data_IF_289656375123
#
_entry.id   IF_289656375123
#
_cell.length_a   1.000
_cell.length_b   1.000
_cell.length_c   1.000
_cell.angle_alpha   90.00
_cell.angle_beta   90.00
_cell.angle_gamma   90.00
#
_symmetry.space_group_name_H-M   'P 1'
#
loop_
_entity.id
_entity.type
_entity.pdbx_description
1 polymer ?
#
# COMPACT_ATOMS: atom_id res chain seq x y z
N UNK A 1 21.97 15.24 23.13
CA UNK A 1 20.66 15.96 23.29
C UNK A 1 19.66 14.95 22.88
N UNK A 2 18.26 14.87 23.38
CA UNK A 2 17.45 14.41 22.54
C UNK A 2 16.93 15.12 21.82
N UNK A 3 16.50 14.66 20.32
CA UNK A 3 15.75 15.26 19.63
C UNK A 3 14.41 14.98 19.31
N UNK A 4 13.33 15.56 19.76
CA UNK A 4 12.00 15.49 19.71
C UNK A 4 11.60 15.03 19.09
N UNK A 5 10.39 13.76 18.67
CA UNK A 5 10.01 13.16 17.28
C UNK A 5 8.49 13.61 17.86
N UNK A 6 8.27 14.50 16.62
CA UNK A 6 6.99 15.12 16.64
C UNK A 6 6.13 14.30 15.73
N UNK A 7 5.64 13.43 16.66
CA UNK A 7 4.41 12.31 16.03
C UNK A 7 3.32 13.35 15.93
N UNK A 8 2.99 13.73 14.39
CA UNK A 8 1.70 14.19 14.03
C UNK A 8 0.53 13.09 14.11
N UNK A 9 -0.67 13.52 14.55
CA UNK A 9 -1.64 12.20 14.67
C UNK A 9 -2.67 13.41 14.18
N UNK A 10 -2.99 13.46 13.10
CA UNK A 10 -4.09 14.12 12.50
C UNK A 10 -5.27 13.25 12.48
N UNK A 11 -5.86 12.39 12.73
CA UNK A 11 -6.75 11.86 12.46
C UNK A 11 -7.34 10.79 13.56
N UNK A 12 -7.44 11.52 14.79
CA UNK A 12 -8.42 11.03 16.11
C UNK A 12 -10.40 11.27 15.93
N UNK A 13 -10.88 11.17 14.75
CA UNK A 13 -12.15 11.25 15.02
C UNK A 13 -13.04 10.02 15.05
N UNK A 14 -12.96 9.71 16.54
CA UNK A 14 -13.67 8.09 17.59
C UNK A 14 -14.90 9.54 17.35
N UNK A 15 -16.10 9.36 16.35
CA UNK A 15 -17.67 9.30 16.79
C UNK A 15 -18.04 8.58 17.88
N UNK A 16 -18.03 8.47 18.91
CA UNK A 16 -19.16 7.71 19.91
C UNK A 16 -19.01 9.12 20.86
N UNK A 17 -20.27 9.27 20.77
CA UNK A 17 -21.15 9.25 21.72
C UNK A 17 -22.38 8.63 22.04
N UNK A 18 -22.74 8.90 23.28
CA UNK A 18 -23.57 7.88 23.49
C UNK A 18 -25.42 7.92 23.37
N UNK A 19 -26.54 7.65 23.55
CA UNK A 19 -27.37 7.62 24.28
C UNK A 19 -28.23 6.19 24.55
N UNK A 20 -28.30 5.87 25.32
CA UNK A 20 -29.48 4.97 26.05
C UNK A 20 -30.56 5.46 26.26
N UNK A 21 -32.14 5.44 25.54
CA UNK A 21 -32.93 6.14 25.88
C UNK A 21 -34.18 6.03 24.91
N UNK A 22 -35.25 5.48 25.35
CA UNK A 22 -36.57 4.95 24.74
C UNK A 22 -37.38 6.31 24.41
N UNK A 23 -38.18 5.82 23.28
CA UNK A 23 -39.58 6.35 23.38
C UNK A 23 -40.28 6.02 22.10
N UNK A 24 -41.61 5.49 22.50
CA UNK A 24 -42.96 5.20 21.64
C UNK A 24 -43.48 6.27 20.49
N UNK A 25 -43.64 5.43 19.28
CA UNK A 25 -45.13 5.95 18.50
C UNK A 25 -44.94 6.07 16.89
N UNK A 26 -45.63 5.92 15.98
CA UNK A 26 -45.26 5.90 14.49
C UNK A 26 -45.60 7.10 13.90
N UNK A 27 -45.04 7.22 12.91
CA UNK A 27 -46.14 8.29 11.39
C UNK A 27 -45.51 9.48 11.13
N UNK A 28 -44.87 9.33 10.44
CA UNK A 28 -44.19 10.84 9.85
C UNK A 28 -43.41 10.50 8.55
N UNK A 29 -43.74 10.68 7.40
CA UNK A 29 -42.98 10.39 5.89
C UNK A 29 -42.46 11.80 5.63
N UNK A 30 -41.33 11.22 4.98
CA UNK A 30 -40.39 12.26 5.30
C UNK A 30 -39.98 13.71 4.38
N UNK A 31 -39.37 14.76 4.60
CA UNK A 31 -39.19 15.86 3.68
C UNK A 31 -37.53 15.90 4.39
N UNK A 32 -36.78 15.51 2.99
CA UNK A 32 -35.86 16.42 2.72
C UNK A 32 -34.59 17.41 3.79
N UNK A 33 -33.77 16.11 4.18
CA UNK A 33 -32.81 16.34 4.70
C UNK A 33 -31.52 16.15 3.70
N UNK A 34 -30.82 17.14 3.87
CA UNK A 34 -29.78 17.77 3.03
C UNK A 34 -28.20 16.53 3.43
N UNK A 35 -28.09 15.88 2.79
CA UNK A 35 -27.04 15.12 3.48
C UNK A 35 -25.69 15.27 2.89
N UNK A 36 -24.92 16.26 3.29
CA UNK A 36 -23.90 16.73 3.21
C UNK A 36 -23.17 15.87 4.64
N UNK A 37 -22.00 14.84 3.93
CA UNK A 37 -21.59 13.74 4.46
C UNK A 37 -22.19 12.47 4.76
N UNK A 38 -22.01 11.39 3.73
CA UNK A 38 -22.10 10.10 3.87
C UNK A 38 -20.65 9.70 3.85
N UNK A 39 -19.96 8.85 4.46
CA UNK A 39 -19.06 7.73 4.07
C UNK A 39 -19.15 6.95 2.51
N UNK A 40 -18.02 7.53 1.83
CA UNK A 40 -18.29 7.04 0.45
C UNK A 40 -18.47 5.43 0.25
N UNK A 41 -18.13 4.67 1.14
CA UNK A 41 -19.19 3.59 1.36
C UNK A 41 -20.22 2.77 2.48
N UNK A 42 -21.33 2.41 2.73
CA UNK A 42 -22.31 1.70 3.72
C UNK A 42 -21.36 0.67 4.46
N UNK A 43 -22.19 0.82 5.57
CA UNK A 43 -21.66 -0.02 6.63
C UNK A 43 -21.92 -1.66 6.23
N UNK A 44 -23.14 -1.95 4.95
CA UNK A 44 -22.61 -3.13 5.06
C UNK A 44 -21.68 -3.75 3.52
N UNK A 45 -21.48 -2.41 3.32
CA UNK A 45 -20.07 -2.85 1.77
C UNK A 45 -18.95 -2.99 2.75
N UNK A 46 -18.47 -1.79 4.14
CA UNK A 46 -17.26 -2.41 5.06
C UNK A 46 -17.51 -3.29 5.98
N UNK A 47 -18.72 -3.50 6.08
CA UNK A 47 -18.64 -5.22 7.19
C UNK A 47 -17.47 -6.04 6.71
N UNK A 48 -17.65 -6.26 5.44
CA UNK A 48 -17.22 -7.82 5.62
C UNK A 48 -15.53 -7.47 5.30
N UNK A 49 -14.60 -6.40 5.24
CA UNK A 49 -13.24 -6.35 5.29
C UNK A 49 -13.18 -5.96 6.84
N UNK A 50 -13.79 -5.40 7.40
CA UNK A 50 -13.67 -5.24 9.35
C UNK A 50 -13.79 -6.31 10.00
N UNK A 51 -14.63 -7.34 9.38
CA UNK A 51 -14.71 -8.43 9.37
C UNK A 51 -13.23 -9.66 9.52
N UNK A 52 -12.61 -9.01 8.42
CA UNK A 52 -11.24 -9.67 7.94
C UNK A 52 -10.36 -9.29 9.11
N UNK A 53 -10.23 -7.71 9.17
CA UNK A 53 -9.54 -6.81 10.61
C UNK A 53 -9.44 -7.94 12.02
N UNK A 54 -10.82 -7.94 12.40
CA UNK A 54 -11.07 -8.80 13.88
C UNK A 54 -10.80 -9.90 13.86
N UNK A 55 -10.69 -11.15 12.40
CA UNK A 55 -10.05 -12.14 12.28
C UNK A 55 -8.69 -12.37 11.94
N UNK A 56 -8.13 -11.53 11.76
CA UNK A 56 -7.02 -11.25 11.89
C UNK A 56 -5.81 -10.34 12.47
N UNK A 57 -6.82 -10.16 13.39
CA UNK A 57 -6.55 -8.62 14.22
C UNK A 57 -4.89 -8.47 14.93
N UNK A 58 -4.11 -9.56 15.27
CA UNK A 58 -2.75 -9.52 15.17
C UNK A 58 -1.72 -9.18 14.03
N UNK A 59 -2.62 -9.49 12.97
CA UNK A 59 -1.42 -9.38 11.41
C UNK A 59 -1.46 -8.09 11.18
N UNK A 60 -2.95 -7.15 11.88
CA UNK A 60 -3.34 -6.42 10.97
C UNK A 60 -2.74 -4.94 12.48
N UNK A 61 -2.35 -5.80 13.76
CA UNK A 61 -1.37 -4.97 14.85
C UNK A 61 0.05 -4.63 14.35
N UNK A 62 0.49 -5.56 13.43
CA UNK A 62 2.25 -5.27 12.55
C UNK A 62 2.66 -4.03 12.87
N UNK A 63 3.67 -3.92 13.60
CA UNK A 63 4.62 -2.34 13.32
C UNK A 63 6.00 -2.53 12.34
N UNK A 64 5.68 -3.38 11.68
CA UNK A 64 6.56 -3.65 10.37
C UNK A 64 6.08 -2.91 9.22
N UNK A 65 4.72 -2.41 9.17
CA UNK A 65 4.22 -1.60 8.18
C UNK A 65 3.77 -0.74 8.86
N UNK A 66 4.52 0.94 7.77
CA UNK A 66 4.15 1.83 8.86
C UNK A 66 3.41 2.83 7.04
N UNK A 67 2.20 2.98 7.71
CA UNK A 67 2.22 4.60 6.59
C UNK A 67 2.51 5.81 7.17
N UNK A 68 3.07 6.32 6.20
CA UNK A 68 3.52 7.72 6.11
C UNK A 68 3.09 8.52 5.35
N UNK A 69 3.58 10.04 5.09
CA UNK A 69 3.08 10.91 4.48
C UNK A 69 4.58 11.05 3.17
N UNK A 70 5.30 10.99 4.08
CA UNK A 70 6.75 11.07 3.29
C UNK A 70 7.50 10.37 3.83
N UNK A 71 8.65 9.78 3.07
CA UNK A 71 9.92 9.21 4.07
C UNK A 71 10.63 9.85 4.29
N UNK A 72 11.18 10.19 5.65
CA UNK A 72 12.55 10.57 5.82
C UNK A 72 13.89 10.95 4.91
N UNK A 73 14.32 12.28 4.57
CA UNK A 73 15.16 11.72 3.74
C UNK A 73 16.23 11.37 4.04
N UNK A 74 16.72 11.22 5.64
CA UNK A 74 17.71 9.90 6.33
C UNK A 74 17.57 8.50 5.74
N UNK A 75 15.77 8.06 5.42
CA UNK A 75 16.04 6.82 5.04
C UNK A 75 16.34 6.37 3.46
N UNK A 76 16.51 7.32 2.85
CA UNK A 76 16.45 7.54 1.32
C UNK A 76 17.51 8.13 0.78
N UNK A 77 17.90 8.79 1.27
CA UNK A 77 19.27 9.76 0.65
C UNK A 77 20.14 8.85 0.27
N UNK A 78 20.66 8.87 -1.25
CA UNK A 78 21.83 7.79 -1.23
C UNK A 78 21.19 6.84 -1.93
N UNK A 79 19.93 6.15 -1.51
CA UNK A 79 19.12 4.50 -1.32
C UNK A 79 18.77 4.85 -3.29
N UNK A 80 19.44 3.40 -3.71
CA UNK A 80 18.59 2.90 -5.17
C UNK A 80 17.69 1.68 -4.41
N UNK A 81 16.87 2.17 -5.60
CA UNK A 81 15.59 1.60 -5.60
C UNK A 81 15.37 0.37 -6.62
N UNK A 82 15.40 -0.88 -6.33
CA UNK A 82 14.55 -1.90 -7.40
C UNK A 82 12.90 -1.61 -7.50
N UNK A 83 12.58 -0.76 -8.83
CA UNK A 83 11.23 -0.95 -9.15
C UNK A 83 10.64 -2.06 -9.13
N UNK A 84 9.50 -2.47 -8.84
CA UNK A 84 8.69 -3.55 -9.34
C UNK A 84 7.52 -3.10 -10.09
N UNK A 85 7.31 -3.63 -11.63
CA UNK A 85 6.30 -3.05 -12.06
C UNK A 85 4.84 -3.85 -12.09
N UNK A 86 3.81 -3.74 -12.70
CA UNK A 86 2.89 -4.09 -12.23
C UNK A 86 2.65 -6.03 -13.33
N UNK A 87 2.10 -6.67 -12.22
CA UNK A 87 2.21 -8.31 -12.62
C UNK A 87 3.95 -9.25 -12.70
N UNK A 88 4.64 -8.09 -11.86
CA UNK A 88 6.29 -8.67 -11.95
C UNK A 88 6.50 -9.14 -10.02
N UNK A 89 7.85 -10.23 -10.14
CA UNK A 89 7.46 -10.61 -8.95
C UNK A 89 9.40 -10.13 -8.93
N UNK A 90 10.08 -9.50 -8.08
CA UNK A 90 11.39 -9.29 -8.40
C UNK A 90 11.81 -9.66 -6.56
N UNK A 91 13.43 -10.40 -6.08
CA UNK A 91 13.90 -10.49 -5.28
C UNK A 91 15.21 -9.90 -5.33
N UNK A 92 16.20 -8.88 -4.50
CA UNK A 92 17.04 -8.49 -4.17
C UNK A 92 17.85 -8.67 -2.78
N UNK A 93 19.26 -9.07 -3.03
CA UNK A 93 20.02 -9.12 -2.17
C UNK A 93 20.56 -7.56 -1.93
N UNK A 94 20.10 -7.16 -0.84
CA UNK A 94 20.68 -5.54 -0.59
C UNK A 94 22.31 -5.39 -0.14
N UNK A 95 23.23 -6.84 0.30
CA UNK A 95 24.46 -6.47 0.16
C UNK A 95 25.15 -6.37 -1.32
N UNK A 96 24.33 -6.88 -2.25
CA UNK A 96 24.94 -7.34 -3.47
C UNK A 96 24.62 -6.96 -4.94
N UNK A 97 23.23 -7.03 -4.85
CA UNK A 97 22.64 -6.76 -5.98
C UNK A 97 22.28 -5.11 -6.68
N UNK A 98 23.31 -4.07 -5.93
CA UNK A 98 23.59 -2.84 -6.31
C UNK A 98 21.81 -2.21 -5.87
N UNK A 99 21.25 -2.81 -5.38
CA UNK A 99 19.69 -2.13 -4.59
C UNK A 99 19.86 -2.11 -3.37
N UNK A 100 19.35 -1.30 -2.53
CA UNK A 100 19.27 -0.75 -0.68
C UNK A 100 17.56 -1.61 -0.55
N UNK A 101 16.71 -1.22 -1.40
CA UNK A 101 15.34 -1.38 -1.28
C UNK A 101 14.84 -1.75 -2.51
N UNK A 102 13.65 -2.26 -2.55
CA UNK A 102 12.60 -2.38 -3.43
C UNK A 102 11.19 -2.01 -3.37
N UNK A 103 10.62 -1.64 -4.71
CA UNK A 103 9.19 -1.05 -3.90
C UNK A 103 8.54 -1.07 -5.19
N UNK A 104 6.80 -0.68 -5.62
CA UNK A 104 6.49 -0.79 -6.32
C UNK A 104 5.56 0.55 -6.35
N UNK A 105 4.67 1.36 -6.86
CA UNK A 105 3.51 2.08 -6.97
C UNK A 105 2.25 1.64 -8.01
N UNK A 106 1.33 2.69 -7.40
CA UNK A 106 0.36 2.59 -7.70
C UNK A 106 -0.83 1.17 -8.01
N UNK A 107 -0.99 0.51 -6.43
CA UNK A 107 -1.93 -0.42 -5.44
C UNK A 107 -3.15 0.01 -5.54
N UNK A 108 -3.96 0.48 -6.25
CA UNK A 108 -5.46 0.70 -5.96
C UNK A 108 -5.85 -0.96 -5.71
N UNK A 109 -6.22 -1.46 -6.86
CA UNK A 109 -6.76 -2.84 -6.06
C UNK A 109 -5.80 -3.95 -6.02
N UNK A 110 -5.13 -4.04 -6.47
CA UNK A 110 -3.58 -4.61 -6.42
C UNK A 110 -2.89 -4.40 -5.13
N UNK A 111 -2.46 -5.73 -4.38
CA UNK A 111 -1.84 -5.90 -3.53
C UNK A 111 -0.09 -6.16 -3.51
N UNK A 112 0.44 -5.52 -2.94
CA UNK A 112 2.28 -5.60 -2.51
C UNK A 112 2.55 -6.93 -1.86
N UNK A 113 2.42 -8.00 -2.54
CA UNK A 113 3.38 -9.48 -0.96
C UNK A 113 5.12 -8.94 -1.33
N UNK A 114 4.79 -8.39 -0.22
CA UNK A 114 6.36 -8.31 0.48
C UNK A 114 6.81 -9.77 1.20
N UNK A 115 8.84 -9.76 1.08
CA UNK A 115 8.83 -10.67 1.59
C UNK A 115 10.35 -10.46 2.38
N UNK A 116 11.13 -10.81 3.34
CA UNK A 116 11.88 -10.50 4.16
C UNK A 116 12.45 -11.70 5.16
N UNK A 117 13.78 -12.11 4.34
CA UNK A 117 15.01 -13.08 5.26
C UNK A 117 16.26 -12.84 4.96
N UNK A 118 16.76 -13.60 6.08
CA UNK A 118 18.25 -13.60 6.14
C UNK A 118 19.11 -15.00 5.21
N UNK A 119 19.89 -14.53 4.71
CA UNK A 119 20.48 -15.89 4.00
C UNK A 119 21.92 -16.38 5.20
N UNK A 120 22.72 -17.41 4.66
CA UNK A 120 23.33 -18.09 5.54
C UNK A 120 24.56 -16.77 6.02
N UNK A 121 24.89 -16.01 5.17
CA UNK A 121 25.84 -15.23 5.44
C UNK A 121 25.44 -13.82 5.97
N UNK A 122 23.82 -13.86 6.68
CA UNK A 122 23.37 -12.73 7.37
C UNK A 122 22.98 -11.70 6.24
N UNK A 123 23.43 -12.19 5.37
CA UNK A 123 23.02 -10.56 4.42
C UNK A 123 21.38 -10.76 4.32
N UNK A 124 20.63 -9.52 4.24
CA UNK A 124 19.52 -9.10 3.69
C UNK A 124 19.03 -9.46 2.17
N UNK A 125 17.99 -10.81 2.30
CA UNK A 125 16.68 -10.66 0.90
C UNK A 125 16.10 -10.18 1.10
N UNK A 126 15.20 -9.31 0.36
CA UNK A 126 13.64 -9.11 0.12
C UNK A 126 13.33 -9.01 -1.18
N UNK A 127 12.11 -9.45 -1.61
CA UNK A 127 11.27 -9.65 -2.32
C UNK A 127 9.68 -8.64 -2.52
N UNK A 128 9.37 -8.45 -3.37
CA UNK A 128 8.71 -7.62 -3.78
C UNK A 128 7.60 -8.38 -5.01
N UNK A 129 6.48 -8.85 -4.48
CA UNK A 129 5.40 -8.87 -5.91
C UNK A 129 4.08 -7.69 -6.25
N UNK A 130 4.30 -7.12 -7.25
CA UNK A 130 3.04 -6.28 -7.76
C UNK A 130 1.85 -7.49 -7.59
N UNK A 131 0.80 -7.52 -7.06
CA UNK A 131 0.00 -8.94 -7.04
C UNK A 131 -1.51 -8.37 -7.96
N UNK A 132 -1.91 -8.11 -9.36
CA UNK A 132 -3.22 -8.30 -9.55
C UNK A 132 -4.56 -8.65 -9.63
N UNK A 133 -3.97 -10.22 -9.12
CA UNK A 133 -5.20 -11.23 -8.90
C UNK A 133 -6.26 -11.34 -9.82
N UNK A 134 -5.34 -10.44 -11.41
CA UNK A 134 -5.80 -11.18 -12.89
C UNK A 134 -5.01 -12.29 -13.22
N UNK A 135 -3.74 -12.82 -13.47
CA UNK A 135 -3.15 -13.56 -13.90
C UNK A 135 -2.71 -15.23 -13.50
N UNK A 136 -2.58 -14.74 -11.63
CA UNK A 136 -2.18 -16.13 -11.09
C UNK A 136 -3.24 -15.96 -9.60
N UNK A 137 -3.12 -17.39 -9.18
CA UNK A 137 -4.16 -17.54 -8.31
C UNK A 137 -2.96 -16.68 -6.75
N UNK A 138 -3.92 -16.74 -5.77
CA UNK A 138 -2.84 -16.09 -4.17
C UNK A 138 -1.93 -16.89 -4.28
N UNK A 139 -1.99 -18.17 -4.22
CA UNK A 139 -1.31 -19.20 -3.47
C UNK A 139 -0.18 -19.35 -4.69
N UNK A 140 0.15 -19.41 -5.84
CA UNK A 140 0.94 -19.66 -6.42
C UNK A 140 1.72 -18.18 -6.76
N UNK A 141 1.38 -17.20 -6.42
CA UNK A 141 1.54 -15.66 -6.68
C UNK A 141 2.80 -15.58 -5.00
N UNK A 142 2.50 -16.39 -4.01
CA UNK A 142 3.27 -16.63 -2.85
C UNK A 142 3.90 -17.28 -2.92
N UNK A 143 4.21 -18.61 -3.78
CA UNK A 143 5.20 -19.53 -4.14
C UNK A 143 5.79 -19.16 -5.14
N UNK A 144 5.92 -18.78 -6.11
CA UNK A 144 6.36 -17.67 -6.57
C UNK A 144 7.47 -16.82 -6.18
N UNK A 145 7.49 -16.03 -4.86
CA UNK A 145 7.99 -15.19 -4.44
C UNK A 145 8.96 -16.04 -3.34
N UNK A 146 8.35 -16.93 -2.58
CA UNK A 146 8.79 -17.92 -2.16
C UNK A 146 9.74 -18.37 -2.21
N UNK A 147 10.08 -18.80 -3.80
CA UNK A 147 10.64 -20.34 -4.49
C UNK A 147 12.02 -19.10 -5.10
N UNK A 148 12.02 -17.56 -5.57
CA UNK A 148 12.35 -16.65 -5.42
C UNK A 148 13.55 -16.23 -4.37
N UNK A 149 12.74 -16.30 -3.57
CA UNK A 149 13.86 -16.02 -2.04
C UNK A 149 14.38 -16.88 -1.16
N UNK A 150 14.19 -18.27 -1.90
CA UNK A 150 14.76 -19.49 -1.38
C UNK A 150 15.73 -19.41 -2.48
N UNK A 151 15.56 -19.49 -3.79
CA UNK A 151 17.11 -19.24 -4.62
C UNK A 151 18.27 -18.10 -4.38
N UNK A 152 17.76 -17.44 -3.55
CA UNK A 152 18.47 -16.19 -3.55
C UNK A 152 18.80 -16.44 -1.77
N UNK A 153 18.54 -17.83 -1.16
CA UNK A 153 19.11 -18.31 0.09
C UNK A 153 18.57 -17.79 1.31
N UNK A 154 17.26 -16.57 1.10
CA UNK A 154 16.59 -16.41 2.32
C UNK A 154 15.69 -17.65 2.87
N UNK A 155 16.40 -17.61 4.42
CA UNK A 155 16.18 -18.67 5.30
C UNK A 155 14.82 -18.28 5.75
N UNK A 156 13.32 -19.19 5.53
CA UNK A 156 11.97 -18.88 6.77
C UNK A 156 11.73 -17.54 6.12
N UNK A 157 11.45 -16.83 5.28
CA UNK A 157 11.34 -15.39 5.27
C UNK A 157 10.07 -15.38 5.41
N UNK A 158 10.08 -13.97 6.08
CA UNK A 158 8.66 -13.49 6.64
C UNK A 158 7.67 -12.56 5.60
N UNK A 159 6.67 -13.18 5.61
CA UNK A 159 5.75 -12.05 4.65
C UNK A 159 4.83 -11.34 5.04
N UNK A 160 4.32 -9.92 4.07
CA UNK A 160 3.63 -9.15 4.21
C UNK A 160 2.97 -8.27 3.42
N UNK A 161 1.53 -8.44 3.34
CA UNK A 161 0.64 -7.91 2.33
C UNK A 161 0.35 -6.05 2.27
N UNK A 162 0.13 -5.50 1.59
CA UNK A 162 0.46 -4.14 1.59
C UNK A 162 -0.95 -3.73 0.27
N UNK A 163 -2.24 -3.11 0.42
CA UNK A 163 -2.76 -2.70 -0.88
C UNK A 163 -4.10 -2.91 -0.96
N UNK A 164 -4.94 -3.13 -1.82
CA UNK A 164 -5.81 -3.53 -1.99
C UNK A 164 -7.06 -2.57 -1.64
N UNK A 165 -8.54 -2.50 -2.45
CA UNK A 165 -9.09 -2.03 -2.76
C UNK A 165 -10.80 -2.64 -2.30
N UNK A 166 -11.06 -1.23 -0.79
CA UNK A 166 -12.92 -1.94 -0.80
C UNK A 166 -13.78 -0.66 -2.12
N UNK A 167 -14.84 -1.53 -2.39
CA UNK A 167 -15.65 -1.29 -3.58
C UNK A 167 -17.06 -1.35 -3.01
N UNK A 168 -17.93 -1.05 -3.78
CA UNK A 168 -19.16 -1.61 -3.94
C UNK A 168 -19.38 -2.85 -5.05
N UNK A 169 -18.62 -2.53 -5.78
CA UNK A 169 -18.44 -3.63 -6.70
C UNK A 169 -17.40 -4.80 -6.91
N UNK A 170 -18.24 -5.81 -6.97
CA UNK A 170 -16.94 -6.81 -6.78
C UNK A 170 -16.00 -7.05 -7.73
N UNK A 171 -16.18 -6.21 -9.32
CA UNK A 171 -15.05 -6.20 -9.76
C UNK A 171 -13.86 -5.82 -9.66
N UNK A 172 -14.62 -4.55 -8.73
CA UNK A 172 -13.15 -3.29 -8.24
C UNK A 172 -12.86 -3.99 -6.77
N UNK A 173 -13.23 -4.85 -5.99
CA UNK A 173 -13.18 -4.98 -4.80
C UNK A 173 -11.87 -6.06 -4.70
N UNK A 174 -10.98 -5.68 -4.11
CA UNK A 174 -9.62 -6.89 -3.77
C UNK A 174 -10.32 -7.99 -2.63
N UNK A 175 -11.49 -7.64 -1.80
CA UNK A 175 -11.84 -8.33 -1.21
C UNK A 175 -12.26 -10.12 -0.81
N UNK A 176 -11.96 -11.15 -2.33
CA UNK A 176 -11.92 -12.21 -2.49
C UNK A 176 -10.38 -12.56 -2.37
N UNK A 177 -9.52 -11.66 -3.18
CA UNK A 177 -8.01 -12.08 -2.87
C UNK A 177 -7.93 -11.65 -1.43
N UNK A 178 -8.10 -10.64 -0.68
CA UNK A 178 -7.21 -10.38 0.33
C UNK A 178 -8.02 -11.63 1.26
N UNK A 179 -9.25 -12.15 1.09
CA UNK A 179 -9.27 -13.44 1.85
C UNK A 179 -8.39 -14.60 1.92
N UNK A 180 -8.19 -15.02 0.50
CA UNK A 180 -7.06 -15.59 -0.31
C UNK A 180 -5.92 -15.74 1.13
N UNK A 181 -5.62 -14.42 0.33
CA UNK A 181 -4.26 -14.55 0.91
C UNK A 181 -3.83 -14.72 2.55
N UNK A 182 -4.96 -13.97 3.04
CA UNK A 182 -5.33 -14.34 4.68
C UNK A 182 -5.15 -15.40 5.34
N UNK A 183 -6.02 -16.78 4.43
CA UNK A 183 -5.77 -18.11 4.96
C UNK A 183 -4.70 -18.53 4.20
N UNK A 184 -3.87 -18.36 3.80
CA UNK A 184 -2.76 -18.64 3.42
C UNK A 184 -1.37 -18.66 4.51
N UNK A 185 -1.49 -17.26 5.47
CA UNK A 185 -0.92 -16.95 6.57
C UNK A 185 0.26 -18.00 7.40
N UNK A 186 -0.36 -19.18 7.65
CA UNK A 186 0.64 -20.19 8.39
C UNK A 186 1.59 -21.05 7.42
N UNK A 187 0.99 -21.06 6.18
CA UNK A 187 1.87 -22.20 5.23
C UNK A 187 2.82 -20.71 4.50
N UNK A 188 3.01 -19.61 4.30
CA UNK A 188 3.49 -18.70 4.25
C UNK A 188 4.51 -18.08 5.09
N UNK A 189 4.05 -17.95 6.27
CA UNK A 189 4.75 -17.27 7.21
C UNK A 189 4.47 -15.48 7.21
N UNK A 190 3.42 -15.45 7.08
CA UNK A 190 2.46 -13.96 7.09
C UNK A 190 2.71 -13.59 8.61
N UNK A 191 3.30 -12.32 8.44
CA UNK A 191 3.54 -11.71 10.02
C UNK A 191 2.99 -10.37 10.06
N UNK A 192 2.80 -9.62 8.86
CA UNK A 192 1.77 -8.11 9.13
C UNK A 192 1.18 -7.68 7.80
N UNK A 193 0.07 -7.44 7.69
CA UNK A 193 -0.97 -6.98 6.80
C UNK A 193 -1.07 -5.51 6.83
N UNK A 194 -1.04 -4.70 5.86
CA UNK A 194 -2.49 -3.48 6.04
C UNK A 194 -3.53 -3.48 4.49
N UNK A 195 -4.30 -4.47 4.18
CA UNK A 195 -5.06 -4.44 3.88
C UNK A 195 -6.36 -3.43 3.15
N UNK A 196 -6.99 -3.55 1.96
CA UNK A 196 -8.10 -2.28 1.77
C UNK A 196 -8.01 -1.11 2.02
N UNK A 197 -6.66 -0.36 1.63
CA UNK A 197 -6.20 0.74 1.61
C UNK A 197 -6.59 1.73 0.70
N UNK A 198 -7.59 1.47 -0.15
CA UNK A 198 -8.08 2.20 -0.54
C UNK A 198 -9.26 2.07 -0.97
N UNK A 199 -10.13 3.14 -1.42
CA UNK A 199 -11.64 3.22 -1.79
C UNK A 199 -11.89 3.53 -3.18
N UNK A 200 -12.11 2.70 -4.15
CA UNK A 200 -12.45 2.10 -5.54
C UNK A 200 -13.92 2.36 -5.80
N UNK A 201 -14.71 3.04 -6.65
CA UNK A 201 -15.82 3.65 -6.65
C UNK A 201 -16.09 3.35 -8.12
N UNK A 202 -15.06 3.62 -9.18
CA UNK A 202 -14.85 3.02 -10.53
C UNK A 202 -13.40 2.81 -11.09
N UNK A 203 -13.80 2.10 -12.23
CA UNK A 203 -12.24 2.08 -12.98
C UNK A 203 -11.55 3.14 -12.81
N UNK A 204 -11.66 4.54 -12.77
CA UNK A 204 -10.79 5.73 -12.79
C UNK A 204 -10.73 6.64 -11.02
N UNK A 205 -10.74 5.90 -10.15
CA UNK A 205 -10.50 5.87 -9.43
C UNK A 205 -8.83 6.28 -8.88
N UNK A 206 -8.26 7.59 -8.42
CA UNK A 206 -7.07 7.78 -8.61
C UNK A 206 -6.71 7.33 -7.21
N UNK A 207 -7.36 6.53 -6.27
CA UNK A 207 -6.99 6.01 -5.14
C UNK A 207 -6.56 4.57 -5.20
N UNK A 208 -4.68 5.04 -4.66
CA UNK A 208 -3.65 3.87 -4.82
C UNK A 208 -2.70 4.11 -4.09
N UNK A 209 -1.81 2.75 -3.48
CA UNK A 209 -0.78 3.61 -2.60
C UNK A 209 0.54 3.04 -2.97
N UNK A 210 1.09 3.44 -2.49
CA UNK A 210 2.62 3.27 -3.16
C UNK A 210 3.57 2.63 -2.10
N UNK A 211 4.55 1.80 -2.33
CA UNK A 211 5.12 0.73 -0.80
C UNK A 211 6.76 1.09 -1.70
N UNK A 212 7.18 0.94 -0.71
CA UNK A 212 8.64 0.66 -0.72
C UNK A 212 8.81 -0.32 0.57
N UNK A 213 9.91 -1.43 0.30
CA UNK A 213 10.35 -2.30 1.41
C UNK A 213 12.08 -1.94 1.39
N UNK A 214 12.44 -1.26 3.17
CA UNK A 214 14.08 -1.27 3.36
C UNK A 214 14.07 -2.99 4.24
N UNK A 215 15.40 -3.18 4.66
CA UNK A 215 15.64 -4.17 5.43
C UNK A 215 14.82 -4.31 6.61
N UNK A 216 14.38 -3.01 7.47
CA UNK A 216 13.99 -2.89 8.85
C UNK A 216 12.49 -3.08 8.86
N UNK A 217 11.70 -2.04 7.79
CA UNK A 217 10.77 -1.88 7.85
C UNK A 217 9.86 -1.87 6.44
N UNK A 218 8.38 -1.91 6.14
CA UNK A 218 7.65 -1.65 5.00
C UNK A 218 7.02 0.01 4.92
N UNK A 219 7.23 0.79 4.36
CA UNK A 219 6.14 1.66 4.40
C UNK A 219 5.75 2.10 2.94
N UNK A 220 4.19 2.45 3.35
CA UNK A 220 3.63 2.86 2.14
C UNK A 220 2.56 3.86 2.08
N UNK A 221 2.47 5.27 1.28
CA UNK A 221 1.73 6.44 1.58
C UNK A 221 0.76 6.55 -0.36
N UNK A 222 -0.18 7.00 0.52
CA UNK A 222 -1.03 7.83 -1.73
C UNK A 222 0.05 8.86 -1.95
N UNK A 223 1.40 9.21 -1.32
CA UNK A 223 1.97 10.24 -2.04
C UNK A 223 3.25 9.49 -2.53
N UNK A 224 4.06 9.89 -3.66
CA UNK A 224 5.32 9.56 -4.22
C UNK A 224 6.12 9.16 -3.16
N UNK A 225 6.24 7.91 -2.65
CA UNK A 225 7.35 7.42 -1.97
C UNK A 225 9.11 8.16 -2.61
N UNK A 226 9.37 7.91 -3.82
CA UNK A 226 10.68 8.16 -4.71
C UNK A 226 10.30 8.07 -5.82
N UNK A 227 11.16 8.39 -6.60
CA UNK A 227 11.02 9.06 -8.06
C UNK A 227 11.61 7.48 -9.11
N UNK A 228 10.75 6.97 -9.54
CA UNK A 228 10.97 5.78 -10.05
C UNK A 228 11.07 5.45 -11.27
N UNK A 229 11.24 6.68 -12.17
CA UNK A 229 11.41 7.55 -13.45
C UNK A 229 10.36 7.15 -13.99
N UNK A 230 8.97 7.02 -13.77
CA UNK A 230 8.03 7.35 -14.36
C UNK A 230 7.33 8.68 -14.14
N UNK A 231 8.36 9.67 -14.92
CA UNK A 231 7.67 11.07 -14.59
C UNK A 231 6.27 11.47 -14.52
N UNK A 232 5.47 11.88 -13.56
CA UNK A 232 3.90 12.39 -13.29
C UNK A 232 4.49 13.09 -14.36
N UNK A 233 3.86 13.13 -15.34
CA UNK A 233 3.35 14.55 -16.65
C UNK A 233 2.15 15.55 -15.96
N UNK A 234 2.21 15.62 -14.67
CA UNK A 234 1.19 16.59 -13.89
C UNK A 234 2.10 17.73 -14.09
N UNK A 235 2.02 18.26 -15.41
CA UNK A 235 2.18 19.81 -15.96
C UNK A 235 3.27 20.74 -15.22
N UNK A 236 3.86 20.99 -15.78
CA UNK A 236 4.85 22.42 -15.86
C UNK A 236 5.38 22.21 -17.18
N UNK A 237 4.67 22.61 -18.38
CA UNK A 237 5.26 23.43 -19.22
C UNK A 237 5.55 25.10 -19.51
N UNK A 238 6.57 25.44 -19.03
CA UNK A 238 7.22 26.83 -18.85
C UNK A 238 8.67 26.79 -19.50
N UNK A 239 8.93 26.02 -20.63
CA UNK A 239 10.17 26.53 -21.79
C UNK A 239 9.39 27.32 -22.70
N UNK A 240 9.99 28.79 -22.04
CA UNK A 240 9.91 30.43 -23.30
C UNK A 240 11.14 29.94 -24.32
N UNK A 241 10.93 30.19 -25.10
CA UNK A 241 12.36 30.33 -26.33
C UNK A 241 11.74 31.28 -27.37
N UNK A 242 11.49 32.39 -26.83
CA UNK A 242 11.86 33.51 -27.98
C UNK A 242 13.14 33.76 -28.12
N UNK A 243 13.26 33.41 -29.45
CA UNK A 243 14.82 33.71 -30.40
C UNK A 243 15.38 35.46 -30.36
N UNK A 244 15.83 36.01 -29.52
CA UNK A 244 16.54 37.75 -29.37
C UNK A 244 17.28 37.89 -31.21
N UNK A 245 16.41 38.73 -31.45
CA UNK A 245 17.34 39.39 -32.42
C UNK A 245 18.03 40.38 -32.36
N UNK A 246 19.23 40.06 -32.42
CA UNK A 246 20.70 41.31 -32.89
C UNK A 246 21.86 40.37 -34.02
N UNK A 247 21.16 41.35 -35.48
CA UNK A 247 21.81 41.98 -36.24
C UNK A 247 23.50 42.39 -36.12
N UNK A 248 24.36 42.48 -36.91
CA UNK A 248 25.57 43.12 -37.49
C UNK A 248 25.98 42.61 -38.48
N UNK A 249 25.65 43.30 -40.15
CA UNK A 249 26.41 44.19 -40.50
C UNK A 249 28.32 44.00 -40.22
N UNK A 250 28.64 43.71 -41.56
CA UNK A 250 29.77 44.33 -41.85
C UNK A 250 29.37 44.39 -43.29
#
# INVERSE_FOLDING_TARGET
>A
MPTDLTITNPWRYTAYDSVDGLNDHPDGVPCSGSSSHSSRLTARETAPFKQLERQYADLFSSREIQEVNELPARVMEGKRIKVVNLDECEVINASKDNFDYIGTSGLSTCIGICARGLNSRNETIMGLCHYTGVETEPADAMQLLRSKMDEKGAGNAKMYLVGGAMSADPDLSSLSAERELLSLRQQFNIQGVRLHTSICEDIYADEQVNLVMTPDNIYFSTEELYNDGYGSDAGSSSSSNTPDAKRARN
#
